data_IF_830516861845
#
_entry.id   IF_830516861845
#
_cell.length_a   1.000
_cell.length_b   1.000
_cell.length_c   1.000
_cell.angle_alpha   90.00
_cell.angle_beta   90.00
_cell.angle_gamma   90.00
#
_symmetry.space_group_name_H-M   'P 1'
#
loop_
_entity.id
_entity.type
_entity.pdbx_description
1 polymer ?
#
# COMPACT_ATOMS: atom_id res chain seq x y z
N UNK A 1 -11.80 -13.89 2.75
CA UNK A 1 -11.52 -13.55 1.29
C UNK A 1 -11.65 -12.26 0.45
N UNK A 2 -11.59 -12.39 -0.09
CA UNK A 2 -11.43 -10.67 -1.47
C UNK A 2 -12.25 -11.44 -2.31
N UNK A 3 -13.66 -11.10 -2.72
CA UNK A 3 -14.33 -11.83 -3.80
C UNK A 3 -14.12 -11.01 -4.88
N UNK A 4 -13.04 -10.04 -5.10
CA UNK A 4 -13.00 -9.32 -6.61
C UNK A 4 -11.49 -8.48 -7.07
N UNK A 5 -11.44 -8.59 -7.76
CA UNK A 5 -9.69 -8.38 -8.32
C UNK A 5 -9.81 -6.67 -8.95
N UNK A 6 -8.47 -5.88 -9.23
CA UNK A 6 -8.67 -4.53 -9.20
C UNK A 6 -7.54 -4.46 -10.28
N UNK A 7 -7.84 -3.62 -11.25
CA UNK A 7 -7.40 -2.94 -12.46
C UNK A 7 -6.50 -1.80 -12.40
N UNK A 8 -5.48 -1.62 -12.31
CA UNK A 8 -5.09 -0.08 -12.06
C UNK A 8 -5.11 0.44 -13.78
N UNK A 9 -5.68 1.90 -13.49
CA UNK A 9 -5.73 2.65 -14.77
C UNK A 9 -4.20 3.30 -15.48
N UNK A 10 -3.47 3.43 -14.61
CA UNK A 10 -2.19 4.09 -15.65
C UNK A 10 -1.07 2.93 -15.56
N UNK A 11 -0.24 3.05 -16.73
CA UNK A 11 0.61 1.78 -16.70
C UNK A 11 1.92 2.68 -16.97
N UNK A 12 3.10 2.43 -16.99
CA UNK A 12 4.24 2.86 -17.42
C UNK A 12 5.14 2.98 -16.23
N UNK A 13 5.83 4.46 -15.89
CA UNK A 13 6.73 4.30 -14.90
C UNK A 13 6.00 4.81 -13.57
N UNK A 14 6.93 4.03 -12.21
CA UNK A 14 6.09 4.35 -11.19
C UNK A 14 5.01 3.70 -10.74
N UNK A 15 5.05 2.13 -11.75
CA UNK A 15 4.20 0.87 -11.51
C UNK A 15 4.05 0.70 -9.97
N UNK A 16 5.21 0.82 -8.96
CA UNK A 16 5.07 0.36 -7.60
C UNK A 16 4.14 1.38 -6.83
N UNK A 17 4.49 2.85 -7.29
CA UNK A 17 3.78 3.43 -6.44
C UNK A 17 2.10 3.55 -6.86
N UNK A 18 2.07 3.24 -8.15
CA UNK A 18 0.65 2.65 -8.93
C UNK A 18 -0.36 2.09 -7.94
N UNK A 19 0.43 0.91 -8.22
CA UNK A 19 0.00 -0.07 -7.61
C UNK A 19 -0.43 -0.10 -6.05
N UNK A 20 0.70 0.12 -5.41
CA UNK A 20 0.67 0.64 -3.62
C UNK A 20 -0.43 1.78 -3.21
N UNK A 21 -0.63 2.62 -4.22
CA UNK A 21 -2.02 3.29 -4.39
C UNK A 21 -3.61 2.78 -4.37
N UNK A 22 -3.62 2.18 -5.53
CA UNK A 22 -4.42 1.51 -5.59
C UNK A 22 -4.79 0.65 -4.83
N UNK A 23 -4.01 -0.07 -4.24
CA UNK A 23 -3.95 -1.65 -3.28
C UNK A 23 -4.48 -0.55 -1.50
N UNK A 24 -3.71 0.73 -1.15
CA UNK A 24 -4.68 1.77 -0.44
C UNK A 24 -5.80 1.91 -0.56
N UNK A 25 -5.98 2.33 -1.40
CA UNK A 25 -7.43 2.66 -1.51
C UNK A 25 -8.45 1.58 -1.96
N UNK A 26 -8.36 0.49 -2.45
CA UNK A 26 -9.04 -0.86 -2.32
C UNK A 26 -9.33 -0.69 -1.34
N UNK A 27 -8.57 -1.20 0.12
CA UNK A 27 -8.66 -1.36 1.42
C UNK A 27 -9.77 -0.25 1.98
N UNK A 28 -9.41 0.88 1.94
CA UNK A 28 -10.22 1.47 2.26
C UNK A 28 -11.62 1.33 1.84
N UNK A 29 -11.80 1.80 0.42
CA UNK A 29 -13.21 1.95 -0.41
C UNK A 29 -13.34 0.66 -0.56
N UNK A 30 -13.31 -0.36 -0.63
CA UNK A 30 -13.48 -1.77 -0.70
C UNK A 30 -13.79 -2.73 0.27
N UNK A 31 -12.62 -2.79 1.16
CA UNK A 31 -12.82 -3.17 2.48
C UNK A 31 -12.74 -2.80 3.54
N UNK A 32 -13.47 -1.48 3.66
CA UNK A 32 -13.56 -0.88 4.85
C UNK A 32 -12.81 -0.80 5.88
N UNK A 33 -11.63 -0.60 5.36
CA UNK A 33 -10.41 -0.58 6.26
C UNK A 33 -10.00 0.66 7.22
N UNK A 34 -9.97 0.80 8.51
CA UNK A 34 -9.63 2.11 9.09
C UNK A 34 -8.51 2.22 8.76
N UNK A 35 -7.09 1.22 8.66
CA UNK A 35 -5.25 1.79 8.37
C UNK A 35 -4.99 0.86 7.66
N UNK A 36 -4.02 1.24 6.76
CA UNK A 36 -3.50 0.53 6.17
C UNK A 36 -1.80 1.01 6.42
N UNK A 37 -0.96 -0.13 6.39
CA UNK A 37 0.05 -0.47 6.85
C UNK A 37 1.06 -0.95 6.01
N UNK A 38 2.53 -0.30 5.56
CA UNK A 38 3.22 -0.63 5.18
C UNK A 38 4.33 -0.39 5.60
N UNK A 39 5.07 -1.78 5.17
CA UNK A 39 6.58 -1.79 5.94
C UNK A 39 7.38 -2.07 4.78
N UNK A 40 8.89 -1.74 4.95
CA UNK A 40 9.80 -1.25 4.25
C UNK A 40 10.87 -1.61 5.08
N UNK A 41 11.86 -2.30 4.28
CA UNK A 41 13.28 -2.63 4.73
C UNK A 41 14.15 -0.96 4.46
N UNK A 42 14.29 -0.69 5.49
CA UNK A 42 15.53 0.73 5.45
C UNK A 42 16.63 1.19 4.49
N UNK A 43 17.32 -0.25 4.26
CA UNK A 43 17.81 -0.28 3.23
C UNK A 43 17.55 0.48 1.99
N UNK A 44 16.03 -0.18 1.48
CA UNK A 44 15.28 0.12 0.20
C UNK A 44 15.11 1.59 -0.16
N UNK A 45 16.11 2.49 -0.48
CA UNK A 45 15.63 3.74 -0.54
C UNK A 45 14.33 3.79 -1.61
N UNK A 46 14.39 3.33 -2.57
CA UNK A 46 13.23 3.10 -3.13
C UNK A 46 11.97 3.30 -2.67
N UNK A 47 11.74 1.90 -2.29
CA UNK A 47 10.81 1.68 -1.81
C UNK A 47 10.47 2.39 -0.50
N UNK A 48 11.24 3.50 0.19
CA UNK A 48 10.78 4.19 1.27
C UNK A 48 10.24 5.29 0.42
N UNK A 49 10.89 5.83 -0.24
CA UNK A 49 10.55 6.55 -1.17
C UNK A 49 8.44 6.62 -1.04
N UNK A 50 8.23 5.45 -1.48
CA UNK A 50 6.82 4.97 -2.25
C UNK A 50 5.57 5.49 -1.00
N UNK A 51 5.52 5.21 -0.11
CA UNK A 51 4.62 5.50 0.97
C UNK A 51 4.41 7.05 1.12
N UNK A 52 6.47 7.48 1.44
CA UNK A 52 6.37 9.19 1.53
C UNK A 52 5.84 9.83 0.59
N UNK A 53 5.84 9.40 -0.34
CA UNK A 53 5.18 10.43 -1.71
C UNK A 53 3.60 10.17 -1.66
N UNK A 54 3.13 8.69 -1.22
CA UNK A 54 1.65 9.00 -1.06
C UNK A 54 1.41 9.92 0.09
N UNK A 55 1.81 9.83 1.18
CA UNK A 55 1.27 10.67 1.69
C UNK A 55 1.23 9.72 3.38
N UNK A 56 1.70 8.58 3.52
CA UNK A 56 1.83 7.90 4.51
C UNK A 56 2.57 8.71 5.60
N UNK A 57 2.38 8.22 7.17
CA UNK A 57 2.67 8.79 8.23
C UNK A 57 3.94 7.36 8.17
N UNK A 58 4.81 8.13 8.55
CA UNK A 58 6.52 7.18 9.58
C UNK A 58 6.13 6.95 10.33
N UNK A 59 5.42 6.14 10.84
CA UNK A 59 5.26 5.56 12.74
C UNK A 59 6.51 5.73 13.14
N UNK A 60 7.21 4.35 12.62
CA UNK A 60 9.19 4.31 13.49
C UNK A 60 9.36 2.96 12.77
N UNK A 61 10.05 2.53 13.51
CA UNK A 61 10.93 1.57 13.09
C UNK A 61 10.39 0.16 14.27
N UNK A 62 10.15 -0.92 13.05
CA UNK A 62 9.69 -2.42 14.32
C UNK A 62 11.28 -2.99 14.28
N UNK A 63 12.27 -3.27 15.18
CA UNK A 63 13.11 -4.13 15.60
C UNK A 63 13.10 -5.57 14.87
N UNK A 64 14.02 -5.89 14.64
CA UNK A 64 13.84 -7.36 13.86
C UNK A 64 12.62 -8.07 13.66
N UNK A 65 12.07 -7.33 12.48
CA UNK A 65 10.62 -7.38 11.79
C UNK A 65 10.96 -8.62 10.42
N UNK A 66 12.02 -8.12 10.20
CA UNK A 66 12.27 -8.71 8.71
C UNK A 66 13.27 -9.75 8.72
N UNK A 67 13.14 -10.76 7.90
CA UNK A 67 13.69 -12.29 7.41
C UNK A 67 15.07 -11.36 7.55
N UNK A 68 15.96 -12.04 8.21
CA UNK A 68 17.36 -12.16 7.10
C UNK A 68 17.85 -12.11 5.91
N UNK A 69 18.19 -11.53 4.75
CA UNK A 69 18.78 -11.36 3.82
C UNK A 69 19.56 -12.90 3.28
N UNK A 70 20.45 -13.23 4.14
CA UNK A 70 20.96 -14.60 3.98
C UNK A 70 20.70 -15.80 5.28
N UNK A 71 20.76 -17.02 4.65
CA UNK A 71 20.90 -17.94 5.77
C UNK A 71 21.91 -17.39 7.38
N UNK A 72 20.97 -17.54 8.29
CA UNK A 72 22.08 -18.05 9.45
C UNK A 72 22.58 -16.03 9.80
N UNK A 73 21.51 -15.52 8.80
CA UNK A 73 21.72 -14.05 9.19
C UNK A 73 21.25 -13.42 10.22
N UNK A 74 21.37 -12.11 10.33
CA UNK A 74 20.49 -11.43 11.59
C UNK A 74 19.07 -10.98 10.64
N UNK A 75 18.05 -10.81 11.98
CA UNK A 75 16.79 -10.25 11.26
C UNK A 75 16.97 -8.97 11.52
N UNK A 76 15.88 -8.49 10.30
CA UNK A 76 16.45 -6.74 9.75
C UNK A 76 15.18 -5.70 10.43
N UNK A 77 15.45 -5.30 10.97
CA UNK A 77 14.24 -3.78 10.94
C UNK A 77 13.29 -3.55 10.21
N UNK A 78 12.07 -2.94 10.47
CA UNK A 78 11.72 -2.50 8.75
C UNK A 78 10.56 -0.95 9.59
N UNK A 79 10.82 -0.47 8.81
CA UNK A 79 10.39 0.80 9.10
C UNK A 79 9.19 0.80 8.39
N UNK A 80 8.38 1.21 9.53
CA UNK A 80 6.25 1.24 9.92
C UNK A 80 6.43 2.38 9.04
N UNK A 81 5.28 2.45 8.01
CA UNK A 81 4.04 3.57 7.41
C UNK A 81 2.56 3.02 8.07
N UNK A 82 1.90 4.32 7.77
CA UNK A 82 0.31 4.12 8.13
C UNK A 82 -0.31 5.20 7.40
N UNK A 83 -1.28 4.64 7.44
CA UNK A 83 -2.90 5.85 6.66
C UNK A 83 -3.93 5.49 7.25
N UNK A 84 -4.21 6.40 7.79
CA UNK A 84 -5.57 6.18 8.45
C UNK A 84 -6.79 6.03 7.50
N UNK A 85 -8.12 6.07 7.75
CA UNK A 85 -8.81 6.19 6.55
C UNK A 85 -9.39 7.91 6.12
N UNK A 86 -9.47 8.11 7.26
CA UNK A 86 -9.67 9.88 7.41
C UNK A 86 -8.51 10.63 6.31
N UNK A 87 -7.12 10.30 6.16
CA UNK A 87 -6.27 10.96 5.06
C UNK A 87 -6.17 10.29 3.97
N UNK A 88 -7.05 9.21 3.67
CA UNK A 88 -7.08 9.17 2.08
C UNK A 88 -7.47 10.14 1.65
N UNK A 89 -8.50 10.67 1.68
CA UNK A 89 -8.97 11.97 0.46
C UNK A 89 -8.08 13.48 0.21
N UNK A 90 -7.18 13.54 1.21
CA UNK A 90 -5.94 14.33 1.34
C UNK A 90 -4.67 13.98 0.86
N UNK A 91 -4.61 12.74 0.43
CA UNK A 91 -3.40 11.72 0.12
C UNK A 91 -3.01 11.78 -1.62
N UNK A 92 -2.22 11.72 -1.75
CA UNK A 92 -1.67 11.22 -3.39
C UNK A 92 -1.98 9.64 -3.92
N UNK A 93 -2.99 9.28 -3.06
CA UNK A 93 -2.93 7.89 -3.28
C UNK A 93 -4.71 8.06 -4.49
N UNK A 94 -5.35 9.11 -4.33
CA UNK A 94 -6.65 9.66 -4.58
C UNK A 94 -6.18 9.85 -6.18
N UNK A 95 -5.30 10.22 -6.48
CA UNK A 95 -4.61 10.61 -7.79
C UNK A 95 -4.56 9.43 -8.93
N UNK A 96 -4.42 7.92 -8.77
CA UNK A 96 -4.86 7.01 -9.14
C UNK A 96 -5.86 6.44 -9.12
N UNK A 97 -6.33 6.04 -10.55
CA UNK A 97 -7.86 5.81 -10.66
C UNK A 97 -7.91 4.00 -10.49
N UNK A 98 -8.86 3.44 -10.48
CA UNK A 98 -9.06 1.84 -10.68
C UNK A 98 -10.02 1.48 -10.85
N UNK A 99 -10.53 -0.07 -11.67
CA UNK A 99 -11.86 -0.52 -11.42
C UNK A 99 -11.67 -1.55 -10.66
N UNK A 100 -12.78 -1.98 -9.55
CA UNK A 100 -12.74 -3.42 -8.54
C UNK A 100 -13.96 -3.65 -9.24
N UNK A 101 -13.82 -4.86 -9.29
CA UNK A 101 -15.08 -6.36 -9.42
C UNK A 101 -15.54 -7.43 -8.83
N UNK A 102 -16.33 -7.98 -8.63
CA UNK A 102 -16.67 -8.51 -7.96
C UNK A 102 -16.11 -9.69 -8.30
N UNK A 103 -16.23 -11.11 -7.90
CA UNK A 103 -16.27 -12.45 -8.60
C UNK A 103 -16.77 -13.13 -10.14
N UNK A 104 -17.90 -12.30 -10.25
CA UNK A 104 -18.62 -12.54 -11.54
C UNK A 104 -17.82 -11.57 -12.88
N UNK A 105 -17.44 -10.61 -11.83
CA UNK A 105 -16.80 -9.89 -12.60
C UNK A 105 -17.64 -8.02 -13.13
N UNK A 106 -18.26 -7.96 -12.23
CA UNK A 106 -19.63 -6.53 -12.19
C UNK A 106 -18.50 -5.52 -11.18
N UNK A 107 -18.87 -4.51 -12.18
CA UNK A 107 -18.21 -3.39 -11.21
C UNK A 107 -18.26 -2.82 -9.80
N UNK A 108 -17.31 -2.88 -9.07
CA UNK A 108 -17.93 -2.65 -7.50
C UNK A 108 -17.63 -0.77 -7.38
N UNK A 109 -18.76 0.12 -6.99
CA UNK A 109 -18.59 1.17 -6.16
C UNK A 109 -17.66 1.53 -5.39
N UNK A 110 -17.25 2.99 -5.58
CA UNK A 110 -15.79 3.02 -4.04
C UNK A 110 -16.93 3.47 -3.22
N UNK A 111 -16.24 3.50 -1.63
CA UNK A 111 -17.54 3.16 -0.65
C UNK A 111 -16.80 4.88 -0.41
#
# INVERSE_FOLDING_TARGET
MIGYWVRADSIGQGIATEVTAVLTRVGFEQCGLRRVDIQVDPDNERSLRIPRKLGFTEDGILRRRLEPKEEGGEWRDSVLFSMLEGELPGSSCVAFGYEAYDVIGRVLPAR
#
